data_IF_704529319005
#
_entry.id   IF_704529319005
#
_cell.length_a   1.000
_cell.length_b   1.000
_cell.length_c   1.000
_cell.angle_alpha   90.00
_cell.angle_beta   90.00
_cell.angle_gamma   90.00
#
_symmetry.space_group_name_H-M   'P 1'
#
loop_
_entity.id
_entity.type
_entity.pdbx_description
1 polymer ?
#
# COMPACT_ATOMS: atom_id res chain seq x y z
N UNK A 1 1.49 -24.11 35.80
CA UNK A 1 0.61 -24.90 34.09
C UNK A 1 -0.03 -23.33 33.63
N UNK A 2 0.62 -22.53 32.88
CA UNK A 2 0.24 -21.38 31.92
C UNK A 2 0.31 -22.13 31.23
N UNK A 3 -1.22 -21.66 30.67
CA UNK A 3 -1.97 -22.84 29.00
C UNK A 3 -1.06 -21.06 27.98
N UNK A 4 -0.18 -21.72 27.36
CA UNK A 4 0.72 -21.19 26.32
C UNK A 4 -0.87 -20.85 25.14
N UNK A 5 -1.78 -20.19 25.13
CA UNK A 5 -2.65 -19.87 24.30
C UNK A 5 -1.36 -19.56 23.09
N UNK A 6 -1.62 -20.40 22.44
CA UNK A 6 -0.75 -20.13 20.62
C UNK A 6 -1.38 -18.87 19.81
N UNK A 7 -0.24 -17.61 20.15
CA UNK A 7 -0.81 -16.88 19.74
C UNK A 7 -0.89 -16.98 17.87
N UNK A 8 -1.55 -17.84 17.52
CA UNK A 8 -2.06 -17.87 15.99
C UNK A 8 -1.06 -16.62 15.20
N UNK A 9 -0.81 -17.12 13.93
CA UNK A 9 -0.70 -15.65 13.05
C UNK A 9 -1.39 -14.65 13.24
N UNK A 10 -1.40 -13.46 13.72
CA UNK A 10 -2.53 -12.31 13.11
C UNK A 10 -2.54 -12.52 11.33
N UNK A 11 -3.31 -12.70 11.34
CA UNK A 11 -3.52 -12.48 9.60
C UNK A 11 -2.67 -11.23 8.70
N UNK A 12 -1.47 -11.91 8.24
CA UNK A 12 -0.61 -11.48 8.10
C UNK A 12 -1.68 -10.84 6.31
N UNK A 13 -0.74 -9.49 6.11
CA UNK A 13 -1.08 -9.44 4.46
C UNK A 13 -1.43 -10.53 3.40
N UNK A 14 -2.32 -10.93 2.86
CA UNK A 14 -2.66 -11.37 2.16
C UNK A 14 -1.46 -11.23 0.42
N UNK A 15 -1.06 -12.33 0.32
CA UNK A 15 -0.27 -12.10 -0.89
C UNK A 15 -0.41 -11.03 -1.83
N UNK A 16 -1.69 -10.57 -2.27
CA UNK A 16 -2.05 -9.59 -3.18
C UNK A 16 -2.06 -8.17 -2.49
N UNK A 17 -2.58 -8.37 -1.40
CA UNK A 17 -2.28 -7.08 -0.33
C UNK A 17 -0.82 -6.80 -0.29
N UNK A 18 -0.08 -7.53 -0.01
CA UNK A 18 1.02 -6.75 -0.13
C UNK A 18 2.13 -6.66 -1.01
N UNK A 19 1.87 -7.02 -2.21
CA UNK A 19 1.60 -6.90 -3.63
C UNK A 19 1.51 -5.30 -3.71
N UNK A 20 0.69 -4.86 -3.99
CA UNK A 20 0.01 -3.52 -3.52
C UNK A 20 0.54 -2.76 -2.84
N UNK A 21 0.92 -3.09 -1.67
CA UNK A 21 1.95 -2.09 -0.57
C UNK A 21 3.18 -2.16 -1.39
N UNK A 22 4.12 -2.86 -1.81
CA UNK A 22 5.12 -3.13 -2.51
C UNK A 22 5.33 -2.23 -3.79
N UNK A 23 4.10 -2.71 -4.43
CA UNK A 23 4.29 -1.33 -5.72
C UNK A 23 3.97 0.10 -5.47
N UNK A 24 3.50 0.38 -4.80
CA UNK A 24 2.90 1.62 -3.78
C UNK A 24 4.45 2.19 -3.38
N UNK A 25 4.90 1.18 -2.39
CA UNK A 25 6.63 2.12 -2.21
C UNK A 25 7.84 2.00 -3.16
N UNK A 26 7.61 1.23 -4.15
CA UNK A 26 8.57 0.92 -5.38
C UNK A 26 8.50 2.69 -5.91
N UNK A 27 6.70 2.66 -6.70
CA UNK A 27 6.40 3.92 -7.24
C UNK A 27 7.21 5.14 -6.74
N UNK A 28 6.55 5.19 -5.39
CA UNK A 28 7.01 6.81 -4.67
C UNK A 28 8.33 6.13 -4.57
N UNK A 29 9.19 5.68 -4.49
CA UNK A 29 10.94 5.42 -4.27
C UNK A 29 11.13 6.05 -5.91
N UNK A 30 11.13 5.76 -6.84
CA UNK A 30 11.49 6.12 -7.90
C UNK A 30 10.66 7.49 -7.94
N UNK A 31 9.49 7.87 -7.58
CA UNK A 31 9.08 9.67 -8.25
C UNK A 31 10.04 10.00 -7.58
N UNK A 32 10.62 10.00 -5.86
CA UNK A 32 11.44 10.53 -4.89
C UNK A 32 12.76 10.84 -5.54
N UNK A 33 12.84 9.98 -6.70
CA UNK A 33 14.58 9.98 -7.09
C UNK A 33 14.67 10.87 -8.66
N UNK A 34 13.23 11.24 -9.34
CA UNK A 34 13.14 12.08 -10.54
C UNK A 34 13.68 13.39 -10.14
N UNK A 35 14.09 13.86 -10.98
CA UNK A 35 14.50 15.45 -11.55
C UNK A 35 12.95 16.25 -11.60
N UNK A 36 12.41 16.36 -10.77
CA UNK A 36 11.08 16.86 -11.27
C UNK A 36 11.40 18.10 -12.04
N UNK A 37 12.08 19.13 -11.94
CA UNK A 37 12.73 20.70 -12.57
C UNK A 37 12.95 20.37 -13.83
N UNK A 38 13.31 18.91 -14.51
CA UNK A 38 14.09 18.75 -15.37
C UNK A 38 12.91 18.19 -16.50
N UNK A 39 11.37 17.54 -15.98
CA UNK A 39 10.31 16.87 -16.50
C UNK A 39 9.54 18.21 -17.28
N UNK A 40 9.02 17.63 -18.57
CA UNK A 40 8.29 17.95 -19.43
C UNK A 40 6.77 17.68 -18.81
N UNK A 41 5.77 18.88 -18.56
CA UNK A 41 4.50 19.06 -17.35
C UNK A 41 3.73 18.03 -18.11
N UNK A 42 3.80 17.24 -19.46
CA UNK A 42 2.99 16.07 -19.51
C UNK A 42 3.48 14.67 -19.11
N UNK A 43 5.06 14.49 -18.46
CA UNK A 43 5.31 13.87 -17.81
C UNK A 43 5.23 13.78 -16.19
N UNK A 44 5.09 15.02 -16.09
CA UNK A 44 5.10 15.61 -14.52
C UNK A 44 3.68 14.95 -14.10
N UNK A 45 2.32 15.64 -14.98
CA UNK A 45 1.21 15.06 -15.08
C UNK A 45 1.19 13.44 -14.81
N UNK A 46 1.46 12.52 -15.87
CA UNK A 46 1.38 11.21 -15.73
C UNK A 46 1.85 10.93 -14.80
N UNK A 47 3.17 11.07 -13.80
CA UNK A 47 4.02 10.88 -12.68
C UNK A 47 2.83 11.13 -11.36
N UNK A 48 2.03 12.11 -11.17
CA UNK A 48 1.36 12.87 -10.40
C UNK A 48 0.08 12.09 -10.35
N UNK A 49 -0.71 11.69 -11.80
CA UNK A 49 -1.48 10.69 -11.98
C UNK A 49 -1.29 9.39 -11.38
N UNK A 50 -0.20 8.74 -11.94
CA UNK A 50 0.67 7.37 -11.30
C UNK A 50 0.57 7.47 -10.11
N UNK A 51 1.06 8.55 -9.06
CA UNK A 51 0.88 8.36 -7.59
C UNK A 51 -0.39 8.71 -6.83
N UNK A 52 -0.83 9.55 -7.45
CA UNK A 52 -2.71 9.15 -7.07
C UNK A 52 -3.27 8.30 -7.09
N UNK A 53 -3.25 7.25 -8.19
CA UNK A 53 -3.86 5.73 -8.11
C UNK A 53 -3.42 4.92 -7.33
N UNK A 54 -1.61 4.82 -7.59
CA UNK A 54 -1.51 4.05 -5.67
C UNK A 54 -1.65 4.22 -4.82
N UNK A 55 -1.90 5.55 -4.54
CA UNK A 55 -2.33 5.80 -3.25
C UNK A 55 -3.82 5.47 -2.82
N UNK A 56 -4.41 5.69 -3.93
CA UNK A 56 -6.08 5.13 -3.97
C UNK A 56 -6.04 3.86 -3.73
N UNK A 57 -5.15 2.73 -4.37
CA UNK A 57 -5.25 1.52 -4.10
C UNK A 57 -5.09 1.07 -2.82
N UNK A 58 -3.79 1.97 -1.79
CA UNK A 58 -3.87 1.45 -0.80
C UNK A 58 -4.65 2.27 0.28
N UNK A 59 -5.29 3.45 0.04
CA UNK A 59 -6.36 3.45 0.90
C UNK A 59 -7.69 2.72 1.01
N UNK A 60 -7.61 2.22 -0.41
CA UNK A 60 -9.11 0.83 -0.54
C UNK A 60 -8.39 -0.24 0.63
N UNK A 61 -7.32 -0.54 0.28
CA UNK A 61 -6.87 -1.61 0.67
C UNK A 61 -6.90 -1.57 2.27
N UNK A 62 -6.62 -0.20 3.13
CA UNK A 62 -6.81 0.36 4.35
C UNK A 62 -8.44 -0.24 4.90
N UNK A 63 -9.36 0.32 4.09
CA UNK A 63 -11.18 0.03 4.39
C UNK A 63 -11.00 -1.49 4.33
N UNK A 64 -10.34 -2.03 3.38
CA UNK A 64 -10.88 -3.54 3.42
C UNK A 64 -10.49 -4.43 4.54
N UNK A 65 -9.35 -3.60 5.17
CA UNK A 65 -8.73 -4.60 6.14
C UNK A 65 -9.54 -4.35 7.32
N UNK A 66 -9.85 -3.38 7.62
CA UNK A 66 -10.22 -2.61 8.28
C UNK A 66 -11.79 -3.20 8.90
N UNK A 67 -12.44 -3.19 8.13
CA UNK A 67 -13.77 -4.22 7.53
C UNK A 67 -13.79 -5.76 7.95
N UNK A 68 -12.61 -6.18 7.79
CA UNK A 68 -12.22 -7.79 7.84
C UNK A 68 -12.06 -8.29 9.57
N UNK A 69 -11.64 -7.25 9.76
CA UNK A 69 -11.29 -7.01 11.68
C UNK A 69 -12.16 -6.81 12.09
N UNK A 70 -13.45 -5.99 11.81
CA UNK A 70 -14.38 -5.69 12.36
C UNK A 70 -15.57 -7.13 11.71
N UNK A 71 -15.52 -7.87 10.94
CA UNK A 71 -16.76 -9.18 10.65
C UNK A 71 -15.62 -10.24 11.79
N UNK A 72 -14.36 -10.26 12.13
CA UNK A 72 -13.97 -11.58 12.65
C UNK A 72 -14.32 -11.21 14.41
N UNK A 73 -14.85 -9.44 15.00
CA UNK A 73 -14.80 -9.03 16.40
C UNK A 73 -16.30 -9.72 16.57
#
# INVERSE_FOLDING_TARGET
>A
MTDGRPHGPLPGLTDWQRAVVDFARQDLQKARREDLAAMDDASLILLVERLRSRLHSVLHLLDEITEQDRERS
#
